data_IF_497039068288
#
_entry.id   IF_497039068288
#
_cell.length_a   1.000
_cell.length_b   1.000
_cell.length_c   1.000
_cell.angle_alpha   90.00
_cell.angle_beta   90.00
_cell.angle_gamma   90.00
#
_symmetry.space_group_name_H-M   'P 1'
#
loop_
_entity.id
_entity.type
_entity.pdbx_description
1 polymer ?
#
# COMPACT_ATOMS: atom_id res chain seq x y z
N UNK A 1 -18.18 30.26 -3.73
CA UNK A 1 -17.87 29.58 -4.48
C UNK A 1 -17.26 27.56 -4.28
N UNK A 2 -18.68 27.05 -4.87
CA UNK A 2 -18.75 25.83 -4.71
C UNK A 2 -18.30 25.44 -6.22
N UNK A 3 -17.82 23.88 -5.97
CA UNK A 3 -17.55 22.89 -6.63
C UNK A 3 -16.94 23.15 -8.37
N UNK A 4 -15.15 23.70 -7.64
CA UNK A 4 -14.56 22.99 -8.51
C UNK A 4 -13.61 22.33 -8.34
N UNK A 5 -13.20 21.80 -6.70
CA UNK A 5 -11.89 21.58 -6.54
C UNK A 5 -12.51 20.25 -5.82
N UNK A 6 -13.44 19.59 -5.68
CA UNK A 6 -14.84 19.08 -4.79
C UNK A 6 -15.51 18.20 -5.69
N UNK A 7 -15.39 17.96 -7.21
CA UNK A 7 -16.86 16.98 -7.78
C UNK A 7 -17.10 15.87 -7.02
N UNK A 8 -18.55 15.11 -6.98
CA UNK A 8 -19.44 14.42 -7.00
C UNK A 8 -18.62 13.00 -6.97
N UNK A 9 -18.05 12.75 -7.73
CA UNK A 9 -16.96 11.57 -8.23
C UNK A 9 -15.84 11.38 -7.91
N UNK A 10 -14.82 12.49 -6.83
CA UNK A 10 -13.72 12.44 -6.19
C UNK A 10 -13.56 11.24 -5.24
N UNK A 11 -14.71 10.91 -4.30
CA UNK A 11 -14.75 9.68 -3.47
C UNK A 11 -14.24 8.24 -4.21
N UNK A 12 -15.29 8.53 -5.61
CA UNK A 12 -14.95 7.14 -6.34
C UNK A 12 -13.65 6.68 -6.59
N UNK A 13 -13.02 7.94 -7.24
CA UNK A 13 -11.90 7.69 -7.82
C UNK A 13 -10.67 7.37 -6.13
N UNK A 14 -10.87 8.26 -4.97
CA UNK A 14 -10.20 7.67 -4.05
C UNK A 14 -10.22 6.42 -3.60
N UNK A 15 -11.72 5.90 -3.05
CA UNK A 15 -12.04 4.64 -3.28
C UNK A 15 -11.27 3.46 -4.45
N UNK A 16 -11.13 3.72 -5.34
CA UNK A 16 -10.25 3.34 -6.29
C UNK A 16 -9.44 3.41 -6.37
N UNK A 17 -8.59 4.46 -5.87
CA UNK A 17 -7.02 4.11 -5.71
C UNK A 17 -6.46 3.60 -4.70
N UNK A 18 -7.48 3.13 -3.35
CA UNK A 18 -6.78 2.48 -2.20
C UNK A 18 -6.82 1.05 -3.41
N UNK A 19 -8.26 0.62 -3.54
CA UNK A 19 -8.40 -0.54 -4.33
C UNK A 19 -7.14 -0.98 -5.32
N UNK A 20 -6.60 -0.24 -5.90
CA UNK A 20 -5.70 -0.85 -6.95
C UNK A 20 -4.50 -0.77 -6.22
N UNK A 21 -4.25 0.29 -5.13
CA UNK A 21 -3.04 0.15 -4.68
C UNK A 21 -2.61 -1.07 -3.65
N UNK A 22 -3.94 -1.76 -2.93
CA UNK A 22 -3.69 -2.75 -2.46
C UNK A 22 -3.83 -4.27 -3.43
N UNK A 23 -4.15 -3.92 -4.51
CA UNK A 23 -4.43 -5.15 -5.42
C UNK A 23 -3.36 -5.38 -5.91
N UNK A 24 -2.60 -4.33 -6.49
CA UNK A 24 -1.25 -4.54 -7.75
C UNK A 24 -0.43 -4.67 -6.16
N UNK A 25 0.12 -3.88 -5.13
CA UNK A 25 0.79 -4.78 -3.90
C UNK A 25 0.86 -5.77 -3.68
N UNK A 26 -0.51 -6.69 -3.77
CA UNK A 26 -0.89 -7.83 -2.91
C UNK A 26 -0.11 -8.58 -3.97
N UNK A 27 -0.23 -8.72 -5.19
CA UNK A 27 -0.06 -9.59 -6.29
C UNK A 27 1.49 -9.45 -6.68
N UNK A 28 1.94 -8.19 -6.21
CA UNK A 28 3.55 -8.22 -6.34
C UNK A 28 4.63 -9.10 -5.37
N UNK A 29 3.76 -9.16 -4.15
CA UNK A 29 3.71 -9.72 -3.14
C UNK A 29 3.74 -11.04 -2.79
N UNK A 30 2.62 -11.65 -3.76
CA UNK A 30 2.11 -13.14 -3.23
C UNK A 30 3.14 -13.64 -4.67
N UNK A 31 3.49 -13.13 -5.26
CA UNK A 31 4.33 -13.84 -6.71
C UNK A 31 5.84 -13.56 -6.02
N UNK A 32 6.45 -12.92 -5.67
CA UNK A 32 7.21 -13.01 -4.79
C UNK A 32 7.98 -13.51 -3.86
N UNK A 33 6.43 -14.03 -3.04
CA UNK A 33 6.92 -15.09 -2.25
C UNK A 33 6.07 -16.69 -2.34
N UNK A 34 5.77 -16.91 -3.54
CA UNK A 34 5.12 -17.93 -4.31
C UNK A 34 6.66 -17.98 -5.49
N UNK A 35 7.61 -17.88 -5.92
CA UNK A 35 8.67 -17.96 -6.52
C UNK A 35 10.00 -18.82 -5.58
N UNK A 36 9.51 -17.57 -4.55
CA UNK A 36 11.10 -17.88 -3.27
C UNK A 36 10.72 -19.40 -2.69
N UNK A 37 9.34 -19.84 -2.44
CA UNK A 37 8.62 -20.37 -1.88
C UNK A 37 8.92 -21.66 -2.62
N UNK A 38 8.80 -21.78 -3.59
CA UNK A 38 9.21 -23.12 -4.51
C UNK A 38 10.88 -23.73 -4.36
N UNK A 39 11.69 -22.11 -4.53
CA UNK A 39 13.05 -22.43 -4.41
C UNK A 39 13.29 -23.08 -2.90
N UNK A 40 12.23 -22.12 -1.72
CA UNK A 40 13.11 -23.07 -0.69
C UNK A 40 12.68 -24.17 -0.07
N UNK A 41 11.52 -24.70 -0.80
CA UNK A 41 10.63 -26.05 -0.82
C UNK A 41 11.60 -27.40 -1.20
N UNK A 42 12.16 -26.62 -2.61
CA UNK A 42 13.56 -27.71 -3.25
C UNK A 42 14.53 -27.82 -3.08
N UNK A 43 15.21 -26.78 -1.65
CA UNK A 43 16.49 -26.60 -1.35
C UNK A 43 16.69 -27.17 -0.13
N UNK A 44 15.75 -26.82 0.61
CA UNK A 44 14.91 -27.45 2.44
C UNK A 44 15.35 -28.83 2.31
N UNK A 45 15.15 -29.66 1.44
CA UNK A 45 15.17 -31.23 1.41
C UNK A 45 16.69 -31.48 1.64
N UNK A 46 17.36 -31.19 0.94
CA UNK A 46 18.79 -31.58 0.77
C UNK A 46 19.56 -30.89 1.77
N UNK A 47 19.44 -29.25 1.82
CA UNK A 47 20.43 -28.70 2.92
C UNK A 47 19.58 -27.97 4.05
N UNK A 48 19.35 -28.12 4.92
CA UNK A 48 18.21 -26.88 5.65
C UNK A 48 19.17 -26.50 6.31
N UNK A 49 20.08 -26.34 6.88
CA UNK A 49 21.06 -25.14 6.63
C UNK A 49 21.06 -24.22 6.06
N UNK A 50 20.70 -23.84 5.08
CA UNK A 50 20.12 -22.70 3.82
C UNK A 50 19.50 -21.91 4.43
N UNK A 51 18.30 -22.46 4.85
CA UNK A 51 16.48 -22.54 4.63
C UNK A 51 16.80 -21.06 5.26
N UNK A 52 17.14 -20.72 6.25
CA UNK A 52 17.32 -19.29 7.23
C UNK A 52 18.17 -18.11 6.27
N UNK A 53 19.21 -18.07 5.38
CA UNK A 53 19.77 -17.79 4.25
C UNK A 53 18.29 -17.19 3.04
N UNK A 54 17.65 -18.15 2.73
CA UNK A 54 16.76 -18.60 1.53
C UNK A 54 15.62 -17.61 2.29
N UNK A 55 15.09 -17.54 3.47
CA UNK A 55 14.19 -16.72 3.59
C UNK A 55 14.03 -14.79 4.02
N UNK A 56 15.04 -14.29 3.24
CA UNK A 56 15.51 -13.08 2.86
C UNK A 56 14.98 -12.84 2.13
N UNK A 57 14.78 -13.12 0.81
CA UNK A 57 13.92 -13.07 -0.36
C UNK A 57 12.57 -12.86 -0.17
N UNK A 58 12.16 -13.95 0.87
CA UNK A 58 10.28 -13.52 1.25
C UNK A 58 10.18 -12.61 1.95
N UNK A 59 11.08 -12.33 3.06
CA UNK A 59 10.40 -10.66 3.68
C UNK A 59 10.81 -9.83 3.06
N UNK A 60 12.16 -10.10 1.73
CA UNK A 60 11.38 -8.90 0.91
C UNK A 60 10.42 -8.13 0.32
N UNK A 61 9.77 -10.19 -0.01
CA UNK A 61 8.00 -9.41 -0.70
C UNK A 61 7.47 -8.85 0.28
N UNK A 62 7.76 -9.60 1.39
CA UNK A 62 6.67 -9.16 2.76
C UNK A 62 7.08 -7.55 3.02
N UNK A 63 7.74 -6.86 2.38
CA UNK A 63 7.81 -5.23 2.54
C UNK A 63 6.99 -4.79 2.11
N UNK A 64 7.17 -5.28 0.63
CA UNK A 64 6.07 -4.59 -0.17
C UNK A 64 4.65 -4.44 0.12
N UNK A 65 4.12 -5.63 0.46
CA UNK A 65 2.58 -5.87 0.96
C UNK A 65 2.78 -4.79 1.90
N UNK A 66 3.28 -4.25 2.99
CA UNK A 66 3.59 -3.41 3.72
C UNK A 66 3.29 -2.28 3.74
N UNK A 67 4.28 -1.72 2.40
CA UNK A 67 4.18 -0.31 1.78
C UNK A 67 2.99 -0.16 1.26
N UNK A 68 2.02 -0.86 0.98
CA UNK A 68 0.94 -0.99 0.22
C UNK A 68 -0.37 -0.59 0.85
N UNK A 69 -0.42 -1.58 1.73
CA UNK A 69 -1.24 -1.24 3.11
C UNK A 69 -1.14 0.22 3.41
N UNK A 70 0.61 0.52 4.03
CA UNK A 70 0.12 1.97 4.74
C UNK A 70 -0.05 3.17 3.84
N UNK A 71 0.34 3.25 2.40
CA UNK A 71 -0.57 3.95 1.25
C UNK A 71 -1.82 3.69 1.29
N UNK A 72 -2.73 2.49 1.40
CA UNK A 72 -3.92 2.25 1.31
C UNK A 72 -4.49 3.23 2.65
N UNK A 73 -3.62 3.23 3.93
CA UNK A 73 -3.88 3.51 5.28
C UNK A 73 -4.66 4.86 5.38
N UNK A 74 -3.01 5.68 5.11
CA UNK A 74 -3.14 7.06 4.94
C UNK A 74 -3.99 7.55 4.00
N UNK A 75 -4.42 7.20 2.83
CA UNK A 75 -5.37 7.50 1.74
C UNK A 75 -6.69 7.60 2.60
N UNK A 76 -7.23 6.56 3.06
CA UNK A 76 -8.37 6.13 3.93
C UNK A 76 -8.43 6.97 5.51
N UNK A 77 -7.64 7.85 5.97
CA UNK A 77 -7.38 8.54 7.42
C UNK A 77 -7.76 9.49 6.62
N UNK A 78 -7.39 10.07 5.46
CA UNK A 78 -7.66 11.48 4.39
C UNK A 78 -9.18 11.52 4.15
N UNK A 79 -9.91 9.92 4.17
CA UNK A 79 -10.99 10.12 3.37
C UNK A 79 -12.05 10.20 4.69
N UNK A 80 -11.42 9.69 5.84
CA UNK A 80 -12.39 9.49 6.88
C UNK A 80 -12.84 10.79 7.73
N UNK A 81 -12.25 12.16 7.29
CA UNK A 81 -12.62 13.33 8.02
C UNK A 81 -13.95 13.92 7.36
N UNK A 82 -15.20 13.73 7.90
CA UNK A 82 -16.16 14.59 7.17
C UNK A 82 -17.02 15.41 7.80
N UNK A 83 -16.27 15.86 8.87
CA UNK A 83 -16.58 17.05 9.66
C UNK A 83 -16.69 18.80 8.97
N UNK A 84 -15.52 19.05 8.95
CA UNK A 84 -15.38 20.59 8.14
C UNK A 84 -15.18 20.56 6.75
N UNK A 85 -15.12 19.65 5.80
CA UNK A 85 -14.17 19.89 4.73
C UNK A 85 -14.64 19.64 3.48
N UNK A 86 -15.28 19.79 2.34
CA UNK A 86 -15.38 19.56 0.81
C UNK A 86 -14.38 18.56 0.25
N UNK A 87 -14.28 17.40 0.04
CA UNK A 87 -13.14 16.41 -0.51
C UNK A 87 -12.56 17.55 -1.97
N UNK A 88 -11.75 17.87 -1.23
CA UNK A 88 -10.99 18.08 -2.88
C UNK A 88 -9.79 17.42 -2.86
N UNK A 89 -9.95 17.26 -4.51
CA UNK A 89 -8.43 15.98 -4.88
C UNK A 89 -7.14 16.54 -4.25
N UNK A 90 -6.58 17.42 -3.51
CA UNK A 90 -5.62 17.72 -3.11
C UNK A 90 -5.23 17.74 -1.22
N UNK A 91 -6.55 17.19 -1.06
CA UNK A 91 -6.27 17.12 0.71
C UNK A 91 -4.83 16.43 1.18
N UNK A 92 -4.18 15.21 0.20
CA UNK A 92 -3.05 14.67 0.82
C UNK A 92 -1.91 15.39 0.58
N UNK A 93 -2.02 16.24 -0.22
CA UNK A 93 -0.46 17.43 -0.25
C UNK A 93 -0.87 17.97 0.65
N UNK A 94 -1.86 18.64 0.65
CA UNK A 94 -2.10 19.90 1.95
C UNK A 94 -2.04 19.13 3.50
N UNK A 95 -1.96 18.21 3.89
CA UNK A 95 -1.87 16.79 4.73
C UNK A 95 -0.17 16.53 5.10
N UNK A 96 0.30 16.67 4.14
CA UNK A 96 1.73 16.62 4.17
C UNK A 96 2.21 17.98 4.72
N UNK A 97 1.82 19.42 3.92
CA UNK A 97 2.10 20.55 4.87
C UNK A 97 2.20 21.10 5.91
N UNK A 98 1.18 20.41 6.45
CA UNK A 98 0.59 20.63 7.86
C UNK A 98 1.51 19.71 8.70
N UNK A 99 2.43 18.96 8.49
CA UNK A 99 3.06 18.28 9.44
C UNK A 99 4.39 18.86 9.23
N UNK A 100 4.60 19.65 8.66
CA UNK A 100 6.05 20.60 8.75
C UNK A 100 5.61 22.11 8.12
N UNK A 101 5.66 22.74 9.54
CA UNK A 101 5.86 24.35 10.41
C UNK A 101 6.85 23.44 11.94
N UNK A 102 8.18 23.57 11.08
CA UNK A 102 9.19 23.32 12.28
C UNK A 102 9.88 22.39 13.53
#
# INVERSE_FOLDING_TARGET
MESELAPKFAPFIGMGGIAAAMIFGSIGAAYGTAKSGIGIAGVGTFRPDLIMKCLIPVIMSGILAVYSLVIAVLIAEDLAAPSAKSYSLFTFVESINLELPL
#
